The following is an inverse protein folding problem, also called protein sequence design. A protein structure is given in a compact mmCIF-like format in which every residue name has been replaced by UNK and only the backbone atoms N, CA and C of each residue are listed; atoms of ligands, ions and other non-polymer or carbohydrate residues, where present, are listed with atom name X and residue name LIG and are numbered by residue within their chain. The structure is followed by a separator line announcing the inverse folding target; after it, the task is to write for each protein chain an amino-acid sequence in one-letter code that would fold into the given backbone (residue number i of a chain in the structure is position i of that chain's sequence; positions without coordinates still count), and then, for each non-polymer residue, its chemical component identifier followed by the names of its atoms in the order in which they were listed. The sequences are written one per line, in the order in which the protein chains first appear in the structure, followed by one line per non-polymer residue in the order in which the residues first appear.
data_IF_070260521951
#
_entry.id   IF_070260521951
#
_cell.length_a   1.000
_cell.length_b   1.000
_cell.length_c   1.000
_cell.angle_alpha   90.00
_cell.angle_beta   90.00
_cell.angle_gamma   90.00
#
_symmetry.space_group_name_H-M   'P 1'
#
loop_
_entity.id
_entity.type
_entity.pdbx_description
1 polymer ?
#
# COMPACT_ATOMS: atom_id res chain seq x y z
N UNK A 1 59.00 34.32 72.76
CA UNK A 1 58.73 33.21 73.51
C UNK A 1 57.63 32.52 72.72
N UNK A 2 57.30 31.30 72.73
CA UNK A 2 55.76 30.61 72.58
C UNK A 2 54.47 31.02 72.82
N UNK A 3 53.57 30.61 72.48
CA UNK A 3 52.34 30.71 72.61
C UNK A 3 51.36 30.60 71.91
N UNK A 4 50.89 29.02 71.37
CA UNK A 4 49.89 28.38 70.57
C UNK A 4 48.51 28.32 70.37
N UNK A 5 47.84 28.09 69.52
CA UNK A 5 46.73 28.21 69.14
C UNK A 5 45.38 28.86 68.85
N UNK A 6 44.85 28.08 67.26
CA UNK A 6 43.30 28.30 67.43
C UNK A 6 42.63 29.05 67.40
N UNK A 7 41.82 28.60 66.05
CA UNK A 7 40.27 29.64 65.59
C UNK A 7 39.60 29.38 64.11
N UNK A 8 39.67 28.05 64.07
CA UNK A 8 38.60 27.84 62.82
C UNK A 8 37.54 28.39 62.63
N UNK A 9 36.55 29.54 62.04
CA UNK A 9 35.59 29.31 61.14
C UNK A 9 35.07 30.81 61.02
N UNK A 10 34.71 31.06 60.00
CA UNK A 10 34.01 32.59 59.44
C UNK A 10 33.44 32.08 58.23
N UNK A 11 32.26 31.42 57.77
CA UNK A 11 31.36 31.16 56.78
C UNK A 11 31.55 32.16 55.62
N UNK A 12 31.92 31.91 54.22
CA UNK A 12 30.79 31.65 53.07
C UNK A 12 29.73 32.65 53.11
N UNK A 13 29.76 33.66 51.71
CA UNK A 13 28.91 34.08 51.09
C UNK A 13 29.36 34.63 49.92
N UNK A 14 28.98 33.22 48.95
CA UNK A 14 29.13 32.74 47.49
C UNK A 14 27.65 33.40 47.39
N UNK A 15 27.82 34.53 46.51
CA UNK A 15 26.48 34.96 45.83
C UNK A 15 26.32 33.97 44.27
N UNK A 16 25.93 32.67 43.99
CA UNK A 16 25.88 32.03 43.47
C UNK A 16 24.09 32.24 42.67
N UNK A 17 24.13 33.24 41.62
CA UNK A 17 23.09 33.42 41.29
C UNK A 17 22.36 32.30 40.12
N UNK A 18 21.36 31.64 40.68
CA UNK A 18 20.29 30.66 40.61
C UNK A 18 19.45 31.64 39.19
N UNK A 19 20.46 31.68 38.30
CA UNK A 19 19.48 32.13 36.89
C UNK A 19 19.05 31.01 36.24
N UNK A 20 17.32 30.32 36.57
CA UNK A 20 16.83 29.11 35.99
C UNK A 20 17.08 29.10 34.53
N UNK A 21 17.12 27.59 34.11
CA UNK A 21 17.35 27.48 32.57
C UNK A 21 16.66 25.77 32.66
N UNK A 22 15.09 25.62 32.47
CA UNK A 22 14.30 24.77 32.43
C UNK A 22 14.87 23.74 31.23
N UNK A 23 15.43 22.31 31.10
CA UNK A 23 15.75 21.26 30.99
C UNK A 23 14.28 20.74 30.34
N UNK A 24 13.47 20.87 29.22
CA UNK A 24 12.90 20.71 28.32
C UNK A 24 12.75 19.76 27.62
N UNK A 25 12.33 18.37 28.63
CA UNK A 25 13.43 17.01 27.76
C UNK A 25 11.63 15.96 27.86
N UNK A 26 10.73 16.82 27.80
CA UNK A 26 9.13 15.91 27.79
C UNK A 26 9.05 15.85 26.64
N UNK A 27 8.93 16.91 25.84
CA UNK A 27 8.35 17.22 24.74
C UNK A 27 8.06 16.19 23.26
N UNK A 28 10.07 15.71 23.39
CA UNK A 28 10.19 14.95 22.68
C UNK A 28 9.69 13.41 22.02
N UNK A 29 9.28 12.78 23.39
CA UNK A 29 8.58 11.18 23.61
C UNK A 29 7.33 11.51 22.97
N UNK A 30 6.72 12.11 23.49
CA UNK A 30 5.37 12.55 23.36
C UNK A 30 4.72 13.03 21.66
N UNK A 31 5.93 13.73 21.54
CA UNK A 31 6.10 14.22 20.09
C UNK A 31 6.06 13.05 18.63
N UNK A 32 6.78 11.74 19.03
CA UNK A 32 7.05 11.03 18.63
C UNK A 32 6.01 9.50 18.41
N UNK A 33 5.58 9.71 19.89
CA UNK A 33 4.22 8.64 20.14
C UNK A 33 3.10 8.89 19.18
N UNK A 34 3.03 10.47 19.59
CA UNK A 34 2.21 11.32 18.69
C UNK A 34 2.54 10.94 17.35
N UNK A 35 3.21 10.95 16.64
CA UNK A 35 3.35 11.25 15.42
C UNK A 35 3.56 9.50 14.97
N UNK A 36 3.84 8.51 15.69
CA UNK A 36 3.75 7.40 15.34
C UNK A 36 2.19 6.72 15.18
N UNK A 37 1.25 7.36 15.94
CA UNK A 37 -0.33 7.01 16.17
C UNK A 37 -0.47 7.53 14.56
N UNK A 38 -0.96 9.00 14.19
CA UNK A 38 -0.89 9.79 13.35
C UNK A 38 -0.49 8.51 11.90
N UNK A 39 0.49 7.51 11.80
CA UNK A 39 1.17 6.98 10.70
C UNK A 39 0.23 5.98 10.86
N UNK A 40 0.07 4.96 12.03
CA UNK A 40 -1.03 4.29 12.15
C UNK A 40 -2.28 4.33 11.83
N UNK A 41 -3.01 5.44 12.01
CA UNK A 41 -4.13 5.76 10.94
C UNK A 41 -4.38 6.02 9.93
N UNK A 42 -3.12 6.87 9.15
CA UNK A 42 -3.21 6.77 7.64
C UNK A 42 -2.80 5.58 6.92
N UNK A 43 -2.44 4.61 7.77
CA UNK A 43 -2.06 3.21 7.29
C UNK A 43 -3.64 2.30 7.17
N UNK A 44 -4.32 2.86 7.96
CA UNK A 44 -5.88 2.00 8.10
C UNK A 44 -6.49 2.37 7.65
N UNK A 45 -7.01 3.84 7.16
CA UNK A 45 -7.51 4.33 6.11
C UNK A 45 -7.10 4.31 4.76
N UNK A 46 -5.79 3.65 4.21
CA UNK A 46 -5.45 3.30 2.88
C UNK A 46 -5.77 1.98 2.55
N UNK A 47 -5.91 1.20 3.54
CA UNK A 47 -6.32 -0.49 3.87
C UNK A 47 -7.37 -0.16 4.03
N UNK A 48 -8.44 0.23 4.23
CA UNK A 48 -9.84 0.38 4.44
C UNK A 48 -10.70 0.58 3.36
N UNK A 49 -10.46 0.94 2.36
CA UNK A 49 -10.84 1.58 1.10
C UNK A 49 -10.65 0.84 -0.19
N UNK A 50 -11.06 -0.35 -0.12
CA UNK A 50 -10.56 -0.50 -1.78
C UNK A 50 -11.39 0.08 -2.54
N UNK A 51 -12.08 0.99 -2.69
CA UNK A 51 -13.18 1.47 -3.80
C UNK A 51 -11.97 2.68 -4.61
N UNK A 52 -10.75 2.33 -5.28
CA UNK A 52 -10.04 2.41 -6.62
C UNK A 52 -11.05 1.88 -7.86
N UNK A 53 -11.37 2.44 -9.00
CA UNK A 53 -11.91 2.00 -10.12
C UNK A 53 -11.49 0.25 -10.17
N UNK A 54 -12.17 -0.39 -9.33
CA UNK A 54 -11.85 -1.89 -9.68
C UNK A 54 -11.55 -2.14 -11.28
N UNK A 55 -10.56 -2.72 -11.82
CA UNK A 55 -10.18 -3.14 -13.11
C UNK A 55 -11.30 -3.90 -13.28
N UNK A 56 -12.15 -3.11 -14.34
CA UNK A 56 -13.43 -4.59 -14.54
C UNK A 56 -12.68 -5.68 -15.14
N UNK A 57 -13.05 -6.71 -14.48
CA UNK A 57 -11.93 -8.32 -14.75
C UNK A 57 -11.75 -8.26 -16.41
N UNK A 58 -10.90 -8.12 -16.86
CA UNK A 58 -10.74 -8.65 -18.47
C UNK A 58 -11.69 -9.36 -18.28
N UNK A 59 -12.79 -9.41 -19.50
CA UNK A 59 -13.66 -10.73 -19.74
C UNK A 59 -12.79 -12.02 -19.78
N UNK A 60 -12.95 -12.70 -19.07
CA UNK A 60 -12.47 -13.81 -18.53
C UNK A 60 -11.84 -14.62 -20.09
N UNK A 61 -10.93 -14.62 -20.54
CA UNK A 61 -10.23 -14.77 -22.17
C UNK A 61 -10.54 -16.13 -21.52
N UNK A 62 -9.70 -16.44 -20.67
CA UNK A 62 -9.14 -18.45 -20.47
C UNK A 62 -10.86 -18.67 -20.35
N UNK A 63 -12.28 -18.31 -20.09
CA UNK A 63 -13.05 -18.73 -19.56
C UNK A 63 -13.89 -18.67 -20.90
N UNK A 64 -13.90 -18.68 -21.82
CA UNK A 64 -14.17 -17.75 -23.18
C UNK A 64 -13.85 -18.49 -24.03
N UNK A 65 -12.55 -18.45 -24.43
CA UNK A 65 -11.76 -19.55 -24.92
C UNK A 65 -12.14 -21.32 -24.55
N UNK A 66 -12.40 -21.48 -23.22
CA UNK A 66 -12.21 -22.86 -22.77
C UNK A 66 -14.06 -23.16 -23.25
N UNK A 67 -14.67 -22.02 -22.82
CA UNK A 67 -16.03 -22.46 -23.95
C UNK A 67 -16.42 -23.06 -25.47
N UNK A 68 -15.37 -22.11 -25.70
CA UNK A 68 -14.98 -22.18 -27.43
C UNK A 68 -14.27 -23.46 -27.63
N UNK A 69 -12.98 -23.91 -27.05
CA UNK A 69 -12.58 -25.21 -26.98
C UNK A 69 -13.84 -26.19 -26.78
N UNK A 70 -14.75 -26.52 -25.99
CA UNK A 70 -16.08 -27.40 -25.91
C UNK A 70 -16.49 -27.89 -26.72
N UNK A 71 -17.16 -26.71 -27.51
CA UNK A 71 -17.85 -26.42 -28.42
C UNK A 71 -17.25 -27.24 -29.92
N UNK A 72 -15.81 -27.89 -29.88
CA UNK A 72 -15.16 -28.37 -31.07
C UNK A 72 -14.93 -27.79 -32.25
N UNK A 73 -14.38 -26.64 -32.44
CA UNK A 73 -14.98 -25.75 -33.65
C UNK A 73 -14.60 -26.30 -34.32
N UNK A 74 -14.63 -26.24 -36.15
CA UNK A 74 -14.19 -27.10 -37.29
C UNK A 74 -12.75 -26.14 -37.28
N UNK A 75 -11.55 -27.25 -37.81
CA UNK A 75 -10.24 -26.41 -38.05
C UNK A 75 -10.55 -25.49 -39.45
N UNK A 76 -9.66 -24.53 -39.64
CA UNK A 76 -9.49 -24.06 -41.18
C UNK A 76 -8.24 -24.31 -41.51
N UNK A 77 -8.44 -25.28 -42.31
CA UNK A 77 -6.91 -25.77 -42.92
C UNK A 77 -6.31 -25.12 -44.39
N UNK A 78 -6.88 -23.81 -44.51
CA UNK A 78 -7.17 -22.73 -45.57
C UNK A 78 -7.46 -23.61 -46.72
N UNK A 79 -8.43 -22.25 -47.32
CA UNK A 79 -9.19 -23.15 -48.57
C UNK A 79 -8.43 -22.21 -49.49
N UNK A 80 -8.39 -22.67 -51.31
CA UNK A 80 -8.00 -21.63 -52.50
C UNK A 80 -9.36 -20.97 -52.71
N UNK A 81 -10.48 -21.77 -52.48
CA UNK A 81 -11.75 -21.58 -52.59
C UNK A 81 -12.19 -20.54 -51.39
N UNK A 82 -12.89 -19.44 -51.87
CA UNK A 82 -13.25 -18.38 -50.99
C UNK A 82 -14.62 -18.82 -50.73
N UNK A 83 -15.54 -20.08 -51.21
CA UNK A 83 -16.67 -20.06 -50.74
C UNK A 83 -16.65 -21.40 -49.48
N UNK A 84 -15.60 -22.28 -49.84
CA UNK A 84 -15.04 -22.89 -48.90
C UNK A 84 -14.45 -21.95 -46.88
N UNK A 85 -13.91 -21.10 -47.34
CA UNK A 85 -13.48 -20.13 -46.37
C UNK A 85 -14.56 -18.99 -45.70
N UNK A 86 -15.93 -18.66 -46.33
CA UNK A 86 -17.13 -18.08 -45.76
C UNK A 86 -17.94 -19.23 -45.16
N UNK A 87 -18.20 -20.51 -45.76
CA UNK A 87 -18.65 -21.35 -44.95
C UNK A 87 -18.07 -22.02 -43.32
N UNK A 88 -16.60 -22.17 -43.76
CA UNK A 88 -16.02 -21.99 -42.36
C UNK A 88 -16.30 -20.41 -41.27
N UNK A 89 -16.57 -19.56 -41.83
CA UNK A 89 -16.87 -18.10 -40.90
C UNK A 89 -17.98 -18.10 -40.23
N UNK A 90 -19.08 -18.71 -41.03
CA UNK A 90 -20.32 -18.88 -41.00
C UNK A 90 -20.26 -20.29 -40.11
N UNK A 91 -19.90 -20.78 -39.90
CA UNK A 91 -19.76 -21.83 -38.92
C UNK A 91 -19.43 -21.55 -37.48
N UNK A 92 -17.91 -20.94 -37.18
CA UNK A 92 -17.29 -20.22 -36.14
C UNK A 92 -18.48 -19.12 -35.58
N UNK A 93 -19.33 -18.05 -36.51
CA UNK A 93 -19.95 -17.76 -36.07
C UNK A 93 -21.10 -17.80 -35.65
N UNK A 94 -22.18 -19.12 -35.72
CA UNK A 94 -23.44 -19.69 -34.80
C UNK A 94 -22.72 -19.68 -34.03
N UNK A 95 -21.57 -20.11 -33.65
CA UNK A 95 -20.90 -21.29 -32.37
C UNK A 95 -20.86 -19.88 -31.17
N UNK A 96 -20.11 -18.87 -32.21
CA UNK A 96 -20.42 -17.33 -30.94
C UNK A 96 -21.22 -17.34 -30.37
N UNK A 97 -22.49 -17.03 -31.62
CA UNK A 97 -24.13 -16.48 -30.91
C UNK A 97 -24.60 -17.87 -29.89
N UNK A 98 -24.38 -18.67 -30.26
CA UNK A 98 -24.75 -20.13 -29.10
C UNK A 98 -24.37 -19.70 -27.77
N UNK A 99 -23.04 -18.93 -27.75
CA UNK A 99 -22.19 -18.94 -26.71
C UNK A 99 -22.66 -17.51 -26.16
N UNK A 100 -23.67 -16.62 -26.53
CA UNK A 100 -23.76 -14.76 -26.25
C UNK A 100 -22.79 -14.29 -26.66
N UNK A 101 -21.87 -14.56 -27.01
CA UNK A 101 -20.64 -13.83 -27.72
C UNK A 101 -20.81 -12.46 -28.89
N UNK A 102 -21.51 -12.96 -29.94
CA UNK A 102 -22.00 -11.89 -30.96
C UNK A 102 -23.65 -11.92 -30.96
#
# INVERSE_FOLDING_TARGET
MVGTRNGNGGNNNNHNNNSGGNNNNGDTNQNVAAALENVAQILQNLTANPRGPQPRAAPDCTHLFTEFRKQRPPTFHGAPDPLATNAWIGQVKKMLDTMGVL
#
